data_IF_666534320613
#
_entry.id   IF_666534320613
#
_cell.length_a   1.000
_cell.length_b   1.000
_cell.length_c   1.000
_cell.angle_alpha   90.00
_cell.angle_beta   90.00
_cell.angle_gamma   90.00
#
_symmetry.space_group_name_H-M   'P 1'
#
loop_
_entity.id
_entity.type
_entity.pdbx_description
1 polymer ?
#
# COMPACT_ATOMS: atom_id res chain seq x y z
N UNK A 1 16.35 25.00 -1.87
CA UNK A 1 16.27 25.67 -0.58
C UNK A 1 14.97 25.59 0.16
N UNK A 2 14.88 25.16 1.44
CA UNK A 2 13.73 25.03 2.05
C UNK A 2 14.14 26.23 3.61
N UNK A 3 12.76 26.94 3.77
CA UNK A 3 12.96 27.52 4.67
C UNK A 3 12.09 27.16 6.12
N UNK A 4 12.37 27.06 7.07
CA UNK A 4 11.95 26.39 8.75
C UNK A 4 12.30 27.38 9.68
N UNK A 5 11.01 27.82 10.46
CA UNK A 5 11.07 28.64 11.22
C UNK A 5 10.85 27.35 12.75
N UNK A 6 11.15 28.03 13.78
CA UNK A 6 10.92 27.60 15.40
C UNK A 6 9.98 27.90 15.57
N UNK A 7 9.37 27.62 17.01
CA UNK A 7 7.91 28.18 17.76
C UNK A 7 8.82 29.45 18.40
N UNK A 8 10.03 29.59 18.42
CA UNK A 8 10.41 30.89 19.05
C UNK A 8 10.35 32.03 17.65
N UNK A 9 9.87 31.64 16.48
CA UNK A 9 10.38 32.55 15.44
C UNK A 9 11.70 33.34 14.74
N UNK A 10 12.75 32.04 15.30
CA UNK A 10 14.10 31.79 14.60
C UNK A 10 13.90 30.94 13.47
N UNK A 11 14.12 31.82 11.75
CA UNK A 11 14.50 30.82 10.47
C UNK A 11 16.11 30.02 10.47
N UNK A 12 15.94 29.23 10.06
CA UNK A 12 17.07 28.78 9.12
C UNK A 12 16.67 28.05 7.83
N UNK A 13 17.82 28.06 6.77
CA UNK A 13 17.70 27.55 5.83
C UNK A 13 18.07 26.40 5.67
N UNK A 14 18.11 25.36 4.47
CA UNK A 14 18.59 24.22 4.49
C UNK A 14 17.88 24.18 2.77
N UNK A 15 19.50 23.93 2.10
CA UNK A 15 19.92 24.03 0.73
C UNK A 15 18.93 22.54 -0.17
N UNK A 16 18.48 21.78 0.64
CA UNK A 16 18.47 20.47 0.14
C UNK A 16 17.36 19.57 1.25
N UNK A 17 16.37 19.53 0.50
CA UNK A 17 15.19 18.01 1.29
C UNK A 17 16.05 17.53 2.00
N UNK A 18 17.10 16.26 1.32
CA UNK A 18 18.03 15.85 2.58
C UNK A 18 18.55 16.34 3.61
N UNK A 19 18.89 17.48 3.25
CA UNK A 19 19.32 18.38 4.29
C UNK A 19 18.44 18.50 5.60
N UNK A 20 17.37 18.98 5.28
CA UNK A 20 16.27 19.25 6.13
C UNK A 20 15.70 17.72 6.64
N UNK A 21 16.01 16.53 6.05
CA UNK A 21 15.33 15.65 6.67
C UNK A 21 16.66 14.96 7.79
N UNK A 22 17.57 15.12 7.23
CA UNK A 22 18.89 15.29 8.82
C UNK A 22 18.53 16.18 9.43
N UNK A 23 18.32 17.00 9.61
CA UNK A 23 18.29 18.12 10.62
C UNK A 23 16.79 17.57 11.19
N UNK A 24 15.76 17.01 10.56
CA UNK A 24 14.54 16.11 11.08
C UNK A 24 15.45 15.08 12.24
N UNK A 25 16.01 14.11 11.47
CA UNK A 25 16.79 12.58 12.15
C UNK A 25 17.68 13.60 13.39
N UNK A 26 18.12 14.78 13.31
CA UNK A 26 18.73 14.84 14.50
C UNK A 26 18.28 15.81 15.58
N UNK A 27 16.90 15.73 15.39
CA UNK A 27 15.87 16.27 16.35
C UNK A 27 16.29 18.07 16.25
N UNK A 28 17.11 18.70 15.70
CA UNK A 28 16.94 20.18 15.12
C UNK A 28 15.68 20.32 15.03
N UNK A 29 14.78 19.86 14.24
CA UNK A 29 13.43 20.55 13.59
C UNK A 29 12.56 19.69 13.74
N UNK A 30 11.83 19.51 15.03
CA UNK A 30 11.15 18.56 15.68
C UNK A 30 9.33 19.35 15.52
N UNK A 31 8.51 18.77 16.40
CA UNK A 31 6.74 18.79 16.25
C UNK A 31 6.98 20.35 16.48
N UNK A 32 5.66 21.30 16.33
CA UNK A 32 5.89 22.50 16.62
C UNK A 32 6.72 24.11 15.62
N UNK A 33 7.35 23.04 14.40
CA UNK A 33 8.70 23.97 13.73
C UNK A 33 7.64 23.74 12.42
N UNK A 34 7.51 25.09 11.26
CA UNK A 34 7.21 25.58 10.23
C UNK A 34 7.81 25.49 9.27
N UNK A 35 7.31 24.88 8.07
CA UNK A 35 8.23 24.58 6.79
C UNK A 35 7.51 25.84 5.81
N UNK A 36 8.38 26.98 5.33
CA UNK A 36 7.51 28.00 4.39
C UNK A 36 7.27 27.11 2.93
N UNK A 37 6.10 27.36 2.40
CA UNK A 37 5.90 27.07 1.39
C UNK A 37 5.84 27.95 0.17
N UNK A 38 6.68 27.98 -0.54
CA UNK A 38 7.27 29.24 -1.86
C UNK A 38 6.09 29.12 -2.61
N UNK A 39 5.12 28.40 -3.08
CA UNK A 39 4.05 28.49 -3.91
C UNK A 39 2.78 28.90 -3.27
N UNK A 40 2.94 29.38 -2.09
CA UNK A 40 1.29 29.68 -1.65
C UNK A 40 2.12 30.82 -0.10
N UNK A 41 3.40 31.39 -0.67
CA UNK A 41 3.69 32.31 0.68
C UNK A 41 3.36 31.77 1.70
N UNK A 42 3.46 30.93 2.38
CA UNK A 42 2.62 30.56 3.89
C UNK A 42 3.60 29.43 4.91
N UNK A 43 3.29 29.94 5.37
CA UNK A 43 4.42 28.92 6.74
C UNK A 43 2.91 27.68 7.06
N UNK A 44 3.82 26.66 6.57
CA UNK A 44 2.76 25.85 7.43
C UNK A 44 3.27 24.86 8.15
N UNK A 45 2.84 23.62 8.93
CA UNK A 45 3.32 23.18 10.37
C UNK A 45 4.18 21.86 9.42
N UNK A 46 5.37 21.67 10.05
CA UNK A 46 6.50 20.68 9.41
C UNK A 46 5.99 19.43 9.59
N UNK A 47 4.92 19.09 10.32
CA UNK A 47 4.26 17.93 10.25
C UNK A 47 3.89 17.84 8.86
N UNK A 48 3.10 18.42 7.93
CA UNK A 48 2.23 18.50 6.88
C UNK A 48 3.38 18.18 5.25
N UNK A 49 4.72 18.18 5.92
CA UNK A 49 5.84 18.14 4.95
C UNK A 49 6.15 16.46 4.95
N UNK A 50 6.53 15.97 3.38
CA UNK A 50 6.85 15.24 2.94
C UNK A 50 8.17 14.21 3.49
N UNK A 51 9.07 15.30 4.05
CA UNK A 51 10.51 14.67 4.56
C UNK A 51 9.87 14.00 6.09
N UNK A 52 9.18 15.28 6.82
CA UNK A 52 9.20 14.98 8.12
C UNK A 52 7.88 13.65 8.13
N UNK A 53 6.57 13.87 7.44
CA UNK A 53 6.17 12.59 7.42
C UNK A 53 6.63 10.89 7.31
N UNK A 54 7.93 10.98 6.10
CA UNK A 54 8.49 9.76 5.91
C UNK A 54 9.62 9.40 7.37
N UNK A 55 9.94 10.45 8.09
CA UNK A 55 11.01 10.46 9.59
C UNK A 55 9.40 10.11 10.34
N UNK A 56 8.42 10.23 10.40
CA UNK A 56 7.81 9.60 11.36
C UNK A 56 7.32 8.39 11.04
N UNK A 57 7.05 8.20 9.72
CA UNK A 57 6.87 6.52 9.06
C UNK A 57 7.84 5.79 10.13
N UNK A 58 9.49 6.20 9.57
CA UNK A 58 10.42 5.49 9.58
C UNK A 58 10.72 5.25 10.74
N UNK A 59 10.30 6.05 11.88
CA UNK A 59 10.72 5.96 13.54
C UNK A 59 10.18 4.80 14.30
N UNK A 60 8.64 5.11 13.49
CA UNK A 60 7.68 3.68 14.44
C UNK A 60 7.20 4.41 15.85
N UNK A 61 7.36 5.90 15.79
CA UNK A 61 7.18 6.90 16.45
C UNK A 61 5.45 7.53 16.45
N UNK A 62 4.56 6.47 16.55
CA UNK A 62 3.18 6.65 17.04
C UNK A 62 2.98 7.24 18.28
N UNK A 63 2.86 8.67 18.33
CA UNK A 63 2.37 9.41 19.43
C UNK A 63 3.51 9.63 20.59
N UNK A 64 4.58 10.18 20.55
CA UNK A 64 5.31 10.37 21.82
C UNK A 64 4.85 11.57 22.52
N UNK A 65 3.86 10.77 23.64
CA UNK A 65 3.44 11.57 24.65
C UNK A 65 4.05 12.77 25.21
N UNK A 66 3.75 13.85 25.15
CA UNK A 66 4.39 15.13 25.34
C UNK A 66 5.00 14.46 27.11
N UNK A 67 6.56 14.28 27.75
CA UNK A 67 6.56 14.02 28.61
C UNK A 67 5.99 15.17 29.78
N UNK A 68 5.20 15.02 30.86
CA UNK A 68 4.67 15.66 31.41
C UNK A 68 6.05 16.79 32.32
N UNK A 69 5.33 17.98 32.24
CA UNK A 69 6.39 18.84 33.11
C UNK A 69 6.64 18.68 34.10
N UNK A 70 7.68 18.21 34.55
CA UNK A 70 8.31 18.32 35.85
C UNK A 70 7.87 18.73 36.74
N UNK A 71 7.15 18.53 37.79
CA UNK A 71 7.17 19.10 39.05
C UNK A 71 8.40 19.83 39.63
N UNK A 72 7.84 21.18 39.62
CA UNK A 72 9.19 22.18 40.98
C UNK A 72 9.34 21.82 41.59
N UNK A 73 10.12 21.50 41.86
CA UNK A 73 11.11 21.16 43.48
C UNK A 73 10.75 22.45 44.66
N UNK A 74 10.42 22.06 45.30
CA UNK A 74 9.30 23.24 46.64
C UNK A 74 9.67 24.07 46.86
N UNK A 75 10.11 25.14 46.27
CA UNK A 75 10.21 26.75 46.58
C UNK A 75 9.56 26.61 48.31
N UNK A 76 10.27 27.38 48.89
CA UNK A 76 10.29 28.08 50.56
C UNK A 76 8.17 28.67 50.32
N UNK A 77 7.74 28.88 51.51
CA UNK A 77 6.53 29.02 51.41
C UNK A 77 5.84 30.67 51.45
N UNK A 78 5.69 30.94 50.23
CA UNK A 78 5.10 32.19 49.99
C UNK A 78 3.48 31.96 50.28
N UNK A 79 3.02 32.85 51.18
CA UNK A 79 1.44 33.12 51.87
C UNK A 79 0.22 33.31 50.68
N UNK A 80 -0.73 31.87 51.17
CA UNK A 80 -1.74 31.69 50.63
C UNK A 80 -2.65 33.09 51.01
N UNK A 81 -3.19 33.45 50.12
CA UNK A 81 -4.50 34.56 50.27
C UNK A 81 -5.41 34.84 48.88
N UNK A 82 -4.62 34.65 47.30
CA UNK A 82 -5.51 35.12 46.33
C UNK A 82 -5.69 33.82 45.20
N UNK A 83 -5.89 32.58 45.60
CA UNK A 83 -5.53 31.66 44.82
C UNK A 83 -7.45 30.82 44.98
N UNK A 84 -8.44 31.63 45.36
CA UNK A 84 -9.56 31.09 45.35
C UNK A 84 -10.48 30.84 44.59
N UNK A 85 -10.32 32.31 43.78
CA UNK A 85 -11.44 33.03 43.01
C UNK A 85 -11.83 32.67 41.16
N UNK A 86 -10.81 31.79 40.44
CA UNK A 86 -10.46 31.46 39.43
C UNK A 86 -11.30 30.17 39.12
N UNK A 87 -11.16 28.96 39.75
CA UNK A 87 -11.04 27.58 38.93
C UNK A 87 -12.67 26.72 38.47
N UNK A 88 -13.76 27.61 39.02
CA UNK A 88 -15.07 27.26 38.93
C UNK A 88 -15.50 27.42 37.56
N UNK A 89 -15.11 28.31 36.60
CA UNK A 89 -15.56 28.93 35.20
C UNK A 89 -15.00 28.10 34.02
N UNK A 90 -13.94 26.63 34.02
CA UNK A 90 -13.74 26.15 32.88
C UNK A 90 -13.87 25.05 32.29
N UNK A 91 -14.86 24.29 33.53
CA UNK A 91 -15.42 22.91 33.06
C UNK A 91 -16.25 22.56 32.36
N UNK A 92 -17.05 23.67 32.48
CA UNK A 92 -18.43 23.72 31.50
C UNK A 92 -18.35 23.79 30.30
N UNK A 93 -17.35 24.46 29.73
CA UNK A 93 -17.35 24.52 28.15
C UNK A 93 -16.46 23.34 27.35
N UNK A 94 -15.80 22.29 28.05
CA UNK A 94 -14.55 21.45 27.24
C UNK A 94 -15.76 20.13 27.31
N UNK A 95 -17.34 19.80 27.72
CA UNK A 95 -18.48 18.94 27.29
C UNK A 95 -19.37 19.24 26.45
N UNK A 96 -19.11 19.70 25.24
CA UNK A 96 -19.99 20.63 24.08
C UNK A 96 -19.62 20.43 22.63
N UNK A 97 -18.34 19.66 22.20
CA UNK A 97 -17.74 19.33 20.74
C UNK A 97 -17.58 17.71 20.88
N UNK A 98 -17.88 16.45 21.89
CA UNK A 98 -18.06 15.55 21.61
C UNK A 98 -19.74 15.55 20.58
N UNK A 99 -19.48 14.87 19.31
CA UNK A 99 -20.22 14.73 18.26
C UNK A 99 -19.66 14.37 17.26
N UNK A 100 -19.53 13.47 16.47
CA UNK A 100 -19.80 13.17 15.37
C UNK A 100 -18.87 12.17 14.91
N UNK A 101 -18.83 10.53 14.46
CA UNK A 101 -18.73 9.89 13.69
C UNK A 101 -17.43 9.46 13.27
N UNK A 102 -16.33 8.19 13.51
CA UNK A 102 -17.11 7.10 13.35
C UNK A 102 -16.10 6.30 11.69
N UNK A 103 -15.14 5.48 12.04
CA UNK A 103 -15.01 4.41 11.47
C UNK A 103 -14.01 4.10 9.71
N UNK A 104 -12.75 3.89 10.25
CA UNK A 104 -12.31 2.95 9.43
C UNK A 104 -11.23 2.10 10.39
N UNK A 105 -11.76 1.26 10.72
CA UNK A 105 -10.60 -0.09 10.72
C UNK A 105 -10.76 -0.83 10.31
N UNK A 106 -9.00 -1.27 9.68
CA UNK A 106 -8.88 -2.20 9.41
C UNK A 106 -7.31 -2.11 8.99
N UNK A 107 -6.63 -3.51 9.56
CA UNK A 107 -6.76 -4.95 10.06
C UNK A 107 -6.16 -5.49 10.74
N UNK A 108 -6.18 -5.19 12.33
CA UNK A 108 -5.04 -6.43 13.07
C UNK A 108 -6.30 -7.45 13.08
N UNK A 109 -6.45 -8.98 12.39
CA UNK A 109 -7.30 -9.55 12.86
C UNK A 109 -7.18 -10.61 11.91
N UNK A 110 -6.53 -11.52 11.72
CA UNK A 110 -5.72 -12.51 10.63
C UNK A 110 -5.29 -13.58 11.51
N UNK A 111 -5.20 -13.54 12.63
CA UNK A 111 -4.14 -14.46 13.30
C UNK A 111 -4.82 -15.59 14.32
N UNK A 112 -5.83 -15.68 14.62
CA UNK A 112 -6.43 -16.61 15.48
C UNK A 112 -7.30 -18.09 15.01
N UNK A 113 -7.42 -18.33 13.27
CA UNK A 113 -8.20 -19.08 12.89
C UNK A 113 -7.35 -19.94 12.57
N UNK A 114 -6.10 -19.88 12.17
CA UNK A 114 -5.32 -21.11 11.95
C UNK A 114 -5.12 -21.92 12.76
N UNK A 115 -5.05 -21.31 14.35
CA UNK A 115 -4.64 -21.94 15.63
C UNK A 115 -5.49 -22.95 15.84
N UNK A 116 -6.99 -22.55 15.79
CA UNK A 116 -8.21 -23.61 15.96
C UNK A 116 -8.71 -24.66 15.22
N UNK A 117 -7.78 -24.86 13.64
CA UNK A 117 -7.84 -25.90 13.05
C UNK A 117 -6.79 -27.36 13.48
N UNK A 118 -6.00 -27.16 14.24
CA UNK A 118 -5.02 -27.92 15.13
C UNK A 118 -5.48 -28.38 15.95
N UNK A 119 -6.39 -28.33 16.99
CA UNK A 119 -6.79 -28.83 18.45
C UNK A 119 -8.05 -29.62 18.20
N UNK A 120 -8.48 -30.28 17.31
CA UNK A 120 -9.83 -30.64 17.13
C UNK A 120 -9.73 -32.04 17.66
N UNK A 121 -10.02 -32.56 18.59
CA UNK A 121 -9.94 -33.94 19.58
C UNK A 121 -11.39 -34.92 18.38
N UNK A 122 -11.01 -35.36 17.99
CA UNK A 122 -12.05 -36.62 17.45
C UNK A 122 -13.62 -36.62 17.78
N UNK A 123 -14.46 -36.39 16.74
CA UNK A 123 -16.25 -36.14 17.48
C UNK A 123 -16.76 -36.91 18.00
N UNK A 124 -17.91 -36.12 18.85
CA UNK A 124 -19.28 -37.09 18.07
C UNK A 124 -20.17 -36.34 17.54
N UNK A 125 -21.19 -37.32 16.71
CA UNK A 125 -22.88 -37.24 16.32
C UNK A 125 -23.50 -35.61 15.75
N UNK A 126 -23.87 -35.89 14.26
CA UNK A 126 -24.49 -34.85 14.15
C UNK A 126 -25.66 -34.45 14.30
N UNK A 127 -25.58 -33.03 14.51
CA UNK A 127 -27.33 -32.23 14.60
C UNK A 127 -27.37 -31.29 13.05
N UNK A 128 -28.25 -32.12 12.59
CA UNK A 128 -28.84 -31.31 11.42
C UNK A 128 -28.79 -29.87 11.44
N UNK A 129 -28.34 -28.90 10.44
CA UNK A 129 -28.28 -27.68 10.50
C UNK A 129 -29.82 -27.56 10.04
N UNK A 130 -30.62 -26.28 10.16
CA UNK A 130 -31.89 -26.08 9.38
C UNK A 130 -31.55 -25.68 8.20
N UNK A 131 -31.99 -25.81 6.92
CA UNK A 131 -32.49 -25.38 5.67
C UNK A 131 -32.05 -24.08 5.45
N UNK A 132 -31.16 -23.51 4.98
CA UNK A 132 -31.30 -21.76 4.36
C UNK A 132 -32.16 -21.61 3.45
N UNK A 133 -32.86 -20.17 4.01
CA UNK A 133 -33.09 -19.44 3.54
C UNK A 133 -33.26 -18.98 1.88
N UNK A 134 -34.20 -18.81 0.87
CA UNK A 134 -33.98 -18.27 -0.21
C UNK A 134 -33.59 -16.94 -0.64
N UNK A 135 -32.08 -17.31 -1.25
CA UNK A 135 -31.46 -15.87 -1.46
C UNK A 135 -32.48 -14.61 -1.74
N UNK A 136 -32.31 -13.45 -1.28
CA UNK A 136 -32.73 -12.12 -1.52
C UNK A 136 -31.48 -11.81 -3.12
N UNK A 137 -32.92 -11.43 -4.25
CA UNK A 137 -31.87 -11.53 -5.23
C UNK A 137 -31.03 -10.25 -5.17
N UNK A 138 -29.76 -10.40 -5.92
CA UNK A 138 -28.61 -9.11 -5.85
C UNK A 138 -29.53 -8.29 -6.94
N UNK A 139 -29.73 -7.10 -6.12
CA UNK A 139 -30.24 -5.40 -7.15
C UNK A 139 -29.32 -5.52 -8.15
N UNK A 140 -27.83 -5.75 -8.19
CA UNK A 140 -27.41 -5.80 -9.32
C UNK A 140 -26.68 -6.72 -10.72
N UNK A 141 -27.52 -7.53 -10.30
CA UNK A 141 -27.42 -8.65 -11.43
C UNK A 141 -28.88 -8.88 -12.21
N UNK A 142 -29.74 -7.59 -12.42
CA UNK A 142 -30.83 -7.73 -13.61
C UNK A 142 -30.42 -8.26 -14.70
N UNK A 143 -31.07 -8.61 -15.39
CA UNK A 143 -30.56 -9.34 -16.47
C UNK A 143 -30.93 -7.53 -17.51
N UNK A 144 -30.12 -7.08 -18.43
CA UNK A 144 -30.42 -6.09 -19.08
C UNK A 144 -31.41 -6.35 -20.46
N UNK A 145 -32.70 -5.67 -20.30
CA UNK A 145 -33.57 -5.72 -21.26
C UNK A 145 -33.34 -5.25 -22.48
N UNK A 146 -33.58 -5.85 -23.32
CA UNK A 146 -33.24 -5.17 -24.79
C UNK A 146 -33.85 -3.86 -24.94
N UNK A 147 -33.09 -2.78 -25.08
CA UNK A 147 -33.98 -1.96 -25.50
C UNK A 147 -35.05 -1.71 -26.18
N UNK A 148 -36.06 -0.86 -26.18
CA UNK A 148 -36.88 -0.88 -27.38
C UNK A 148 -36.50 0.51 -28.32
N UNK A 149 -36.50 0.43 -30.09
CA UNK A 149 -35.91 1.29 -30.85
C UNK A 149 -36.57 2.70 -30.47
N UNK A 150 -36.35 3.86 -30.32
CA UNK A 150 -36.57 5.05 -30.27
C UNK A 150 -37.18 5.32 -31.59
N UNK A 151 -38.18 6.20 -31.93
CA UNK A 151 -38.63 6.86 -33.38
C UNK A 151 -37.96 7.86 -33.42
N UNK A 152 -37.12 7.62 -34.36
CA UNK A 152 -36.03 8.93 -35.27
C UNK A 152 -37.53 9.03 -36.22
N UNK A 153 -38.09 10.61 -35.85
CA UNK A 153 -39.07 11.22 -36.52
C UNK A 153 -37.66 12.70 -37.40
N UNK A 154 -37.22 12.02 -38.16
CA UNK A 154 -36.69 12.74 -39.09
C UNK A 154 -37.57 13.45 -40.68
N UNK A 155 -37.46 14.81 -40.64
CA UNK A 155 -38.07 15.24 -41.27
C UNK A 155 -37.20 15.66 -42.88
N UNK A 156 -37.20 14.58 -43.98
CA UNK A 156 -36.58 14.24 -44.89
C UNK A 156 -36.65 16.11 -45.90
N UNK A 157 -34.95 17.03 -45.68
CA UNK A 157 -35.39 17.99 -47.07
C UNK A 157 -34.63 17.37 -48.24
N UNK A 158 -34.54 17.01 -49.19
CA UNK A 158 -34.48 16.45 -50.34
C UNK A 158 -33.76 18.21 -51.41
N UNK A 159 -33.12 18.76 -51.25
CA UNK A 159 -32.84 19.34 -51.95
C UNK A 159 -31.31 20.55 -51.71
N UNK A 160 -30.25 19.97 -50.87
CA UNK A 160 -28.65 20.60 -51.42
C UNK A 160 -27.34 20.00 -51.57
N UNK A 161 -27.28 19.93 -52.80
CA UNK A 161 -25.97 20.23 -53.25
C UNK A 161 -24.93 18.78 -53.12
N UNK A 162 -24.58 17.97 -53.94
CA UNK A 162 -23.36 17.08 -54.73
C UNK A 162 -21.99 17.59 -54.23
N UNK A 163 -21.35 17.27 -53.08
CA UNK A 163 -20.18 17.51 -52.76
C UNK A 163 -19.50 16.53 -53.46
N UNK A 164 -18.40 16.75 -54.10
CA UNK A 164 -17.57 15.60 -54.66
C UNK A 164 -16.87 14.65 -53.78
N UNK A 165 -17.27 13.63 -54.35
CA UNK A 165 -16.57 11.87 -53.44
C UNK A 165 -15.14 12.03 -53.58
N UNK A 166 -14.34 12.71 -52.71
CA UNK A 166 -13.11 12.43 -52.88
C UNK A 166 -12.48 12.44 -51.35
N UNK A 167 -12.75 11.33 -51.07
CA UNK A 167 -11.18 11.67 -49.99
C UNK A 167 -11.68 11.91 -48.28
N UNK A 168 -12.46 11.11 -47.94
CA UNK A 168 -12.96 11.51 -46.32
C UNK A 168 -12.29 10.19 -45.52
N UNK A 169 -12.78 9.05 -46.07
CA UNK A 169 -11.44 7.95 -45.23
C UNK A 169 -10.39 7.92 -45.00
N UNK A 170 -8.71 8.65 -45.23
CA UNK A 170 -7.92 8.48 -45.43
C UNK A 170 -7.46 9.99 -44.07
N UNK A 171 -8.52 10.44 -43.71
CA UNK A 171 -8.31 11.65 -43.11
C UNK A 171 -8.81 10.96 -40.64
N UNK A 172 -9.51 10.01 -41.22
CA UNK A 172 -10.10 9.33 -39.84
C UNK A 172 -8.38 7.94 -39.44
N UNK A 173 -7.88 7.78 -40.54
CA UNK A 173 -6.67 7.08 -40.12
C UNK A 173 -5.56 7.68 -39.48
N UNK A 174 -5.39 8.91 -39.80
CA UNK A 174 -4.30 9.95 -39.35
C UNK A 174 -4.47 10.41 -37.64
N UNK A 175 -5.60 9.91 -37.42
CA UNK A 175 -5.58 10.02 -35.46
C UNK A 175 -6.10 9.29 -34.69
N UNK A 176 -5.09 8.54 -35.15
CA UNK A 176 -4.52 8.07 -33.42
C UNK A 176 -3.82 8.75 -33.14
N UNK A 177 -4.32 9.56 -31.75
CA UNK A 177 -3.64 10.27 -31.22
C UNK A 177 -2.28 9.82 -30.83
N UNK A 178 -0.72 10.62 -31.25
CA UNK A 178 0.13 9.65 -30.43
C UNK A 178 -0.02 9.91 -29.01
N UNK A 179 -0.10 9.13 -28.45
CA UNK A 179 0.04 9.04 -27.12
C UNK A 179 1.14 10.22 -26.46
N UNK A 180 0.88 11.19 -25.24
CA UNK A 180 1.97 12.28 -25.18
C UNK A 180 2.69 11.25 -25.15
N UNK A 181 4.44 12.04 -25.52
CA UNK A 181 5.24 11.58 -25.41
C UNK A 181 5.87 11.40 -23.43
N UNK A 182 5.49 12.63 -22.96
CA UNK A 182 5.38 13.00 -21.56
C UNK A 182 4.54 11.48 -20.44
N UNK A 183 3.46 11.46 -21.26
CA UNK A 183 2.75 10.01 -20.49
C UNK A 183 3.91 8.90 -20.45
N UNK A 184 4.32 8.32 -21.92
CA UNK A 184 5.27 7.13 -22.02
C UNK A 184 6.52 7.08 -21.02
N UNK A 185 7.16 8.69 -20.62
CA UNK A 185 8.20 8.95 -19.94
C UNK A 185 8.01 8.48 -18.44
N UNK A 186 6.92 8.98 -18.45
CA UNK A 186 6.26 9.54 -16.63
C UNK A 186 6.32 7.90 -16.02
N UNK A 187 5.78 6.80 -17.01
CA UNK A 187 5.37 5.13 -16.63
C UNK A 187 6.93 4.97 -16.55
N UNK A 188 7.75 5.17 -17.65
CA UNK A 188 8.87 4.48 -18.15
C UNK A 188 9.70 5.35 -16.65
N UNK A 189 9.95 6.12 -16.48
CA UNK A 189 10.21 6.70 -14.87
C UNK A 189 9.63 5.96 -13.75
N UNK A 190 8.35 5.79 -13.24
CA UNK A 190 8.30 5.42 -12.47
C UNK A 190 8.09 3.83 -11.89
N UNK A 191 8.16 3.32 -13.43
CA UNK A 191 8.96 1.55 -13.41
C UNK A 191 10.23 1.72 -13.18
N UNK A 192 11.40 2.24 -13.77
CA UNK A 192 12.60 2.63 -13.25
C UNK A 192 12.73 2.50 -11.44
N UNK A 193 12.09 3.50 -11.11
CA UNK A 193 11.66 3.95 -9.10
C UNK A 193 11.92 2.80 -8.77
N UNK A 194 10.41 1.95 -9.34
CA UNK A 194 9.62 0.82 -8.34
C UNK A 194 11.31 -0.62 -8.68
N UNK A 195 12.03 -0.53 -9.65
CA UNK A 195 13.04 -1.84 -9.90
C UNK A 195 13.90 -1.34 -8.98
N UNK A 196 14.54 -0.09 -8.88
CA UNK A 196 16.03 0.18 -8.13
C UNK A 196 15.15 -0.11 -6.79
N UNK A 197 14.13 0.60 -6.21
CA UNK A 197 13.62 0.18 -4.96
C UNK A 197 13.59 -1.28 -4.68
N UNK A 198 13.13 -2.15 -6.20
CA UNK A 198 12.59 -3.67 -5.45
C UNK A 198 14.58 -4.32 -5.55
N UNK A 199 15.38 -3.71 -6.22
CA UNK A 199 16.69 -3.95 -5.93
C UNK A 199 17.43 -3.55 -4.57
N UNK A 200 17.32 -2.36 -4.36
CA UNK A 200 17.61 -1.87 -2.70
C UNK A 200 16.55 -2.75 -1.25
N UNK A 201 15.48 -2.92 -1.77
CA UNK A 201 15.11 -3.68 -0.94
C UNK A 201 16.03 -5.29 -0.52
N UNK A 202 16.87 -5.65 -1.56
CA UNK A 202 17.31 -7.06 -1.52
C UNK A 202 16.72 -8.07 -1.96
N UNK A 203 15.63 -8.54 -2.29
CA UNK A 203 14.28 -9.94 -2.60
C UNK A 203 15.50 -10.98 -3.27
N UNK A 204 16.79 -10.45 -3.62
CA UNK A 204 17.11 -11.69 -4.54
C UNK A 204 17.92 -12.65 -3.19
N UNK A 205 17.37 -13.76 -3.74
CA UNK A 205 17.43 -15.14 -3.55
C UNK A 205 16.69 -14.82 -2.08
N UNK A 206 15.32 -14.70 -1.85
CA UNK A 206 14.72 -14.73 -0.77
C UNK A 206 14.24 -16.30 -0.18
N UNK A 207 14.78 -17.28 -0.79
CA UNK A 207 14.95 -18.01 -0.11
C UNK A 207 16.07 -19.26 -0.06
N UNK A 208 17.33 -18.77 -0.13
CA UNK A 208 18.54 -18.66 0.36
C UNK A 208 18.74 -19.06 1.79
N UNK A 209 19.58 -20.25 2.25
CA UNK A 209 19.70 -20.98 3.64
C UNK A 209 20.09 -19.82 4.28
N UNK A 210 20.66 -19.24 4.27
CA UNK A 210 21.22 -17.81 5.46
C UNK A 210 19.82 -17.28 5.59
N UNK A 211 18.90 -16.97 5.13
CA UNK A 211 17.61 -16.10 5.11
C UNK A 211 16.43 -17.12 5.55
N UNK A 212 16.34 -18.51 6.13
CA UNK A 212 15.73 -18.94 6.38
C UNK A 212 16.23 -19.64 7.63
N UNK A 213 17.43 -19.38 8.04
CA UNK A 213 18.58 -19.97 9.21
C UNK A 213 17.84 -19.10 10.40
N UNK A 214 17.15 -19.26 11.44
CA UNK A 214 16.91 -19.17 12.54
C UNK A 214 15.85 -17.73 12.50
N UNK A 215 15.01 -17.55 13.46
CA UNK A 215 14.06 -16.56 13.44
C UNK A 215 14.34 -15.50 13.15
N UNK A 216 15.72 -14.20 13.89
CA UNK A 216 16.19 -12.98 13.00
C UNK A 216 16.43 -13.00 11.25
N UNK A 217 16.68 -13.88 11.19
CA UNK A 217 16.88 -14.04 9.86
C UNK A 217 15.67 -13.66 8.87
N UNK A 218 14.56 -14.90 9.30
CA UNK A 218 13.23 -14.96 9.18
C UNK A 218 12.61 -13.55 9.15
N UNK A 219 12.23 -12.90 10.31
CA UNK A 219 11.89 -11.62 11.03
C UNK A 219 12.32 -10.80 9.84
N UNK A 220 13.50 -10.77 9.60
CA UNK A 220 14.56 -10.01 8.68
C UNK A 220 13.96 -9.95 7.25
N UNK A 221 13.49 -10.88 7.08
CA UNK A 221 13.16 -11.79 5.50
C UNK A 221 11.78 -11.20 5.73
N UNK A 222 10.81 -11.49 6.48
CA UNK A 222 9.13 -10.49 5.94
C UNK A 222 9.24 -9.34 6.17
N UNK A 223 10.10 -8.57 6.98
CA UNK A 223 10.28 -7.24 6.71
C UNK A 223 10.62 -6.51 4.78
N UNK A 224 11.85 -7.35 4.33
CA UNK A 224 11.32 -6.71 3.06
C UNK A 224 10.52 -7.41 2.46
N UNK A 225 10.01 -8.62 2.41
CA UNK A 225 8.54 -8.69 1.68
C UNK A 225 7.73 -7.84 1.55
N UNK A 226 7.19 -7.00 2.91
CA UNK A 226 6.40 -6.25 3.69
C UNK A 226 7.09 -5.06 2.70
N UNK A 227 8.31 -4.61 2.65
CA UNK A 227 8.93 -3.28 1.75
C UNK A 227 8.85 -3.73 0.46
N UNK A 228 8.92 -4.53 -0.34
CA UNK A 228 8.34 -5.06 -1.40
C UNK A 228 6.73 -4.45 -1.82
N UNK A 229 6.07 -4.98 -0.88
CA UNK A 229 4.59 -4.91 -1.00
C UNK A 229 4.24 -3.49 -0.82
N UNK A 230 4.84 -2.77 0.17
CA UNK A 230 4.73 -1.12 0.01
C UNK A 230 5.50 -0.65 -1.20
N UNK A 231 6.34 -0.98 -1.71
CA UNK A 231 6.73 0.00 -3.02
C UNK A 231 5.86 -0.72 -3.95
N UNK A 232 5.31 -1.76 -4.20
CA UNK A 232 4.58 -2.06 -5.22
C UNK A 232 2.82 -1.12 -4.94
N UNK A 233 2.62 -1.17 -3.73
CA UNK A 233 1.72 -0.36 -3.57
C UNK A 233 1.81 1.33 -3.96
N UNK A 234 2.61 1.44 -3.99
CA UNK A 234 2.71 3.39 -4.24
C UNK A 234 2.99 3.36 -6.00
N UNK A 235 3.95 2.39 -6.33
CA UNK A 235 3.86 2.41 -7.82
C UNK A 235 2.65 2.67 -8.20
N UNK A 236 1.44 1.89 -8.08
CA UNK A 236 0.21 1.43 -8.91
C UNK A 236 -0.73 2.83 -8.04
N UNK A 237 -0.47 3.38 -7.02
CA UNK A 237 -0.72 4.68 -6.51
C UNK A 237 -0.01 6.13 -7.75
N UNK A 238 1.38 5.93 -8.33
CA UNK A 238 1.76 6.83 -9.36
C UNK A 238 1.10 6.34 -10.71
N UNK A 239 0.90 4.71 -11.10
CA UNK A 239 0.34 4.73 -12.46
C UNK A 239 -1.57 5.35 -12.44
N UNK A 240 -1.80 5.05 -11.00
CA UNK A 240 -3.47 6.24 -11.07
C UNK A 240 -2.83 7.87 -11.33
N UNK A 241 -2.17 8.43 -10.91
CA UNK A 241 -2.10 10.13 -11.02
C UNK A 241 -1.92 9.94 -12.32
N UNK A 242 -0.58 9.50 -12.56
CA UNK A 242 -0.89 9.21 -14.26
C UNK A 242 -1.34 9.25 -15.44
N UNK A 243 -2.47 8.17 -14.74
CA UNK A 243 -3.46 7.55 -16.09
C UNK A 243 -4.64 8.81 -16.04
N UNK A 244 -5.11 9.51 -14.89
CA UNK A 244 -5.70 10.54 -14.43
C UNK A 244 -5.25 12.08 -15.29
N UNK A 245 -4.11 12.20 -14.53
CA UNK A 245 -3.31 13.43 -15.37
C UNK A 245 -3.18 13.57 -16.74
N UNK A 246 -3.20 12.83 -17.60
CA UNK A 246 -3.13 12.25 -18.89
C UNK A 246 -4.56 11.61 -19.91
N UNK A 247 -5.71 11.57 -18.52
CA UNK A 247 -6.74 10.69 -18.88
C UNK A 247 -8.01 12.03 -20.50
N UNK A 248 -7.57 13.02 -20.15
CA UNK A 248 -8.18 13.64 -21.64
C UNK A 248 -7.26 13.62 -22.84
N UNK A 249 -5.87 13.53 -23.04
CA UNK A 249 -5.02 13.08 -23.70
C UNK A 249 -5.12 11.60 -24.28
N UNK A 250 -5.68 10.21 -23.85
CA UNK A 250 -5.72 9.08 -23.76
C UNK A 250 -7.34 8.92 -24.26
N UNK A 251 -7.50 9.34 -26.25
CA UNK A 251 -8.56 8.70 -27.24
C UNK A 251 -9.12 7.40 -26.93
N UNK A 252 -8.01 6.48 -26.70
CA UNK A 252 -8.58 5.12 -27.06
C UNK A 252 -7.99 4.53 -25.66
N UNK A 253 -8.63 3.50 -24.53
CA UNK A 253 -8.33 2.76 -23.67
C UNK A 253 -7.34 1.57 -23.94
N UNK A 254 -7.27 1.70 -25.30
CA UNK A 254 -5.98 0.19 -25.82
C UNK A 254 -4.66 1.20 -25.69
N UNK A 255 -4.79 2.45 -26.12
CA UNK A 255 -3.34 3.28 -25.16
C UNK A 255 -2.99 3.24 -23.52
N UNK A 256 -3.98 2.99 -23.07
CA UNK A 256 -3.02 2.68 -21.49
C UNK A 256 -2.61 1.99 -21.58
N UNK A 257 -1.37 3.11 -21.02
CA UNK A 257 0.09 2.32 -20.16
C UNK A 257 0.15 1.37 -19.13
N UNK A 258 -1.29 1.32 -18.13
CA UNK A 258 -1.74 0.99 -17.01
C UNK A 258 -1.47 -0.42 -17.08
N UNK A 259 -0.98 -1.00 -16.08
CA UNK A 259 -1.62 -2.32 -15.29
C UNK A 259 -2.59 -3.08 -15.44
N UNK A 260 -3.47 -3.80 -16.08
CA UNK A 260 -4.78 -4.41 -15.46
C UNK A 260 -4.74 -4.97 -14.07
N UNK A 261 -5.94 -4.65 -13.67
CA UNK A 261 -6.21 -4.89 -12.32
C UNK A 261 -5.39 -6.24 -11.59
N UNK A 262 -5.80 -7.16 -12.44
CA UNK A 262 -5.58 -8.56 -12.22
C UNK A 262 -3.92 -9.10 -12.37
N UNK A 263 -3.14 -8.32 -12.97
CA UNK A 263 -1.72 -8.46 -13.38
C UNK A 263 -1.11 -7.75 -11.97
N UNK A 264 -1.59 -6.35 -11.32
CA UNK A 264 -1.29 -6.04 -10.32
C UNK A 264 -1.14 -6.65 -8.98
N UNK A 265 -2.36 -7.04 -8.95
CA UNK A 265 -3.03 -8.26 -7.80
C UNK A 265 -2.09 -9.47 -7.65
N UNK A 266 -1.98 -10.34 -8.71
CA UNK A 266 -0.77 -11.09 -9.08
C UNK A 266 0.25 -11.30 -8.32
N UNK A 267 0.98 -10.03 -8.54
CA UNK A 267 2.09 -9.31 -7.72
C UNK A 267 1.88 -9.85 -6.70
N UNK A 268 1.59 -8.78 -6.16
CA UNK A 268 0.52 -9.19 -4.49
C UNK A 268 0.21 -10.38 -3.87
N UNK A 269 -0.40 -11.42 -4.89
CA UNK A 269 -0.60 -12.50 -4.60
C UNK A 269 0.87 -13.53 -4.08
N UNK A 270 1.46 -13.44 -5.06
CA UNK A 270 3.00 -13.69 -4.91
C UNK A 270 3.72 -13.18 -3.36
N UNK A 271 3.86 -11.86 -3.28
CA UNK A 271 4.50 -11.66 -1.93
C UNK A 271 3.53 -12.08 -0.78
N UNK A 272 2.33 -12.15 -1.03
CA UNK A 272 1.54 -12.44 0.65
C UNK A 272 1.74 -14.26 0.45
N UNK A 273 1.65 -14.83 -0.48
CA UNK A 273 2.13 -16.48 -0.70
C UNK A 273 3.62 -16.36 -0.21
N UNK A 274 4.25 -15.60 -0.47
CA UNK A 274 5.82 -15.77 0.24
C UNK A 274 5.91 -15.60 1.46
N UNK A 275 5.46 -14.43 1.95
CA UNK A 275 5.19 -13.87 3.49
C UNK A 275 4.53 -15.29 4.54
N UNK A 276 3.69 -15.70 3.64
CA UNK A 276 2.49 -17.01 4.80
C UNK A 276 3.43 -17.90 4.48
N UNK A 277 4.45 -18.81 3.40
CA UNK A 277 5.83 -19.23 3.79
C UNK A 277 6.68 -19.23 4.90
N UNK A 278 7.18 -17.50 4.88
CA UNK A 278 8.48 -17.05 5.65
C UNK A 278 7.15 -17.72 7.11
N UNK A 279 6.41 -17.10 7.58
CA UNK A 279 5.65 -17.12 8.51
C UNK A 279 5.37 -18.25 9.22
N UNK A 280 5.24 -19.08 8.24
CA UNK A 280 4.60 -20.68 9.12
C UNK A 280 6.34 -21.40 9.22
N UNK A 281 7.00 -20.89 8.57
CA UNK A 281 8.69 -21.70 9.11
C UNK A 281 9.02 -20.36 10.01
N UNK A 282 8.87 -19.23 10.53
CA UNK A 282 9.33 -18.58 11.83
C UNK A 282 8.22 -18.90 12.96
N UNK A 283 6.99 -19.90 12.77
CA UNK A 283 5.96 -19.82 13.89
C UNK A 283 6.90 -21.46 14.17
N UNK A 284 7.52 -22.14 13.55
CA UNK A 284 7.75 -23.68 13.80
C UNK A 284 9.29 -23.56 14.38
N UNK A 285 9.47 -21.98 14.22
CA UNK A 285 10.93 -22.17 15.45
C UNK A 285 12.49 -23.02 15.46
N UNK A 286 12.92 -23.23 16.67
CA UNK A 286 13.67 -24.50 16.36
C UNK A 286 13.72 -25.89 15.58
N UNK A 287 11.74 -26.06 15.36
CA UNK A 287 11.58 -27.20 14.96
C UNK A 287 11.75 -27.63 13.33
N UNK A 288 12.45 -26.60 12.66
CA UNK A 288 12.68 -26.80 11.69
C UNK A 288 14.12 -26.32 11.13
N UNK A 289 14.58 -27.04 10.56
CA UNK A 289 16.01 -27.25 10.28
C UNK A 289 16.37 -26.94 8.83
N UNK A 290 17.15 -26.44 8.11
CA UNK A 290 17.30 -25.93 6.84
C UNK A 290 18.63 -26.52 6.38
N UNK A 291 18.48 -27.23 5.30
CA UNK A 291 19.54 -28.23 4.78
C UNK A 291 19.99 -27.74 3.39
N UNK A 292 20.61 -26.65 3.08
CA UNK A 292 20.76 -26.53 1.98
C UNK A 292 19.30 -26.19 1.21
N UNK A 293 18.82 -26.61 0.06
CA UNK A 293 17.61 -26.37 -0.63
C UNK A 293 16.29 -27.39 -0.21
N UNK A 294 16.54 -27.65 1.18
CA UNK A 294 15.86 -28.12 1.93
C UNK A 294 15.30 -28.08 3.16
N UNK A 295 14.10 -27.95 3.25
CA UNK A 295 13.30 -27.76 4.73
C UNK A 295 12.96 -29.00 5.26
N UNK A 296 13.43 -29.91 6.59
CA UNK A 296 13.08 -30.47 7.36
C UNK A 296 12.18 -29.75 8.65
N UNK A 297 11.19 -30.50 8.80
CA UNK A 297 10.04 -30.36 9.86
C UNK A 297 10.06 -31.23 10.88
N UNK A 298 9.93 -31.09 11.93
CA UNK A 298 9.65 -31.89 12.76
C UNK A 298 7.88 -32.61 13.43
N UNK A 299 7.40 -31.18 13.17
CA UNK A 299 5.97 -31.80 13.30
C UNK A 299 5.39 -31.81 11.40
N UNK A 300 5.30 -33.32 11.45
CA UNK A 300 4.59 -33.59 10.02
C UNK A 300 3.12 -32.51 9.36
N UNK A 301 2.44 -32.08 10.59
CA UNK A 301 1.28 -31.74 9.69
C UNK A 301 1.90 -30.07 9.24
N UNK A 302 2.89 -29.10 10.03
CA UNK A 302 3.27 -28.14 9.43
C UNK A 302 4.24 -28.64 7.83
N UNK A 303 5.04 -29.99 8.21
CA UNK A 303 5.63 -29.93 6.54
C UNK A 303 4.28 -30.36 5.51
N UNK A 304 3.43 -30.49 6.29
CA UNK A 304 2.14 -30.76 4.58
C UNK A 304 1.34 -29.31 4.73
N UNK A 305 1.35 -28.93 5.94
CA UNK A 305 1.14 -27.25 5.29
C UNK A 305 1.62 -26.55 4.84
N UNK A 306 3.07 -26.38 4.86
CA UNK A 306 4.29 -25.89 4.05
C UNK A 306 3.70 -26.57 2.42
N UNK A 307 3.84 -27.48 2.13
CA UNK A 307 3.71 -28.27 0.94
C UNK A 307 3.00 -27.39 0.01
N UNK A 308 1.56 -27.38 0.61
CA UNK A 308 0.12 -26.53 0.09
C UNK A 308 0.94 -25.46 0.12
N UNK A 309 0.81 -24.76 0.42
CA UNK A 309 1.25 -22.98 0.81
C UNK A 309 2.39 -22.62 -0.38
N UNK A 310 3.37 -24.15 -0.92
CA UNK A 310 4.65 -23.75 -1.69
C UNK A 310 4.03 -23.91 -2.99
N UNK A 311 3.14 -25.11 -2.87
CA UNK A 311 2.31 -25.29 -4.72
C UNK A 311 1.28 -24.30 -4.64
N UNK A 312 0.99 -23.45 -3.67
CA UNK A 312 0.13 -22.31 -4.18
C UNK A 312 1.14 -21.08 -4.42
N UNK A 313 1.88 -20.66 -4.45
CA UNK A 313 2.83 -20.04 -4.23
C UNK A 313 3.88 -20.14 -5.67
N UNK A 314 3.88 -21.20 -6.46
CA UNK A 314 4.49 -21.71 -7.33
C UNK A 314 3.42 -21.82 -8.15
N UNK A 315 2.00 -22.28 -8.23
CA UNK A 315 1.01 -21.33 -9.08
C UNK A 315 0.85 -20.08 -9.49
N UNK A 316 1.13 -19.15 -8.23
CA UNK A 316 0.62 -17.90 -8.41
C UNK A 316 2.16 -17.17 -9.26
N UNK A 317 3.23 -18.04 -9.52
CA UNK A 317 4.36 -17.97 -10.02
C UNK A 317 4.43 -18.38 -11.25
N UNK A 318 3.83 -19.12 -11.82
CA UNK A 318 3.79 -19.61 -12.91
C UNK A 318 2.43 -18.45 -13.79
N UNK A 319 1.66 -18.63 -13.52
CA UNK A 319 0.63 -17.43 -13.47
C UNK A 319 1.34 -16.21 -13.63
N UNK A 320 2.43 -15.75 -13.05
CA UNK A 320 3.41 -14.39 -13.01
C UNK A 320 4.32 -14.46 -14.27
N UNK A 321 4.67 -16.23 -14.44
CA UNK A 321 5.62 -15.68 -15.94
C UNK A 321 5.12 -15.44 -16.93
N UNK A 322 3.55 -15.24 -17.12
CA UNK A 322 2.78 -15.34 -18.33
C UNK A 322 2.69 -13.78 -18.44
N UNK A 323 3.02 -12.95 -17.57
CA UNK A 323 2.61 -11.60 -17.39
C UNK A 323 3.58 -11.11 -18.29
N UNK A 324 3.22 -9.43 -19.15
CA UNK A 324 3.89 -8.97 -19.73
C UNK A 324 5.03 -8.47 -19.40
N UNK A 325 6.67 -8.12 -19.46
CA UNK A 325 7.54 -8.39 -18.40
C UNK A 325 7.95 -6.35 -18.40
N UNK A 326 6.87 -5.60 -18.40
CA UNK A 326 6.73 -4.16 -18.52
C UNK A 326 5.98 -3.96 -17.22
N UNK A 327 5.51 -5.06 -16.80
CA UNK A 327 3.96 -5.27 -15.63
C UNK A 327 4.84 -5.34 -14.27
N UNK A 328 3.88 -4.80 -13.66
CA UNK A 328 4.46 -5.12 -11.53
C UNK A 328 5.15 -6.54 -11.21
N UNK A 329 5.00 -7.27 -12.24
CA UNK A 329 4.75 -8.74 -11.98
C UNK A 329 6.25 -9.09 -12.63
N UNK A 330 6.34 -8.62 -13.95
CA UNK A 330 7.63 -8.80 -14.65
C UNK A 330 8.82 -7.69 -14.12
N UNK A 331 8.66 -6.85 -13.27
CA UNK A 331 9.80 -6.19 -12.42
C UNK A 331 9.74 -6.74 -10.98
N UNK A 332 9.07 -7.61 -10.74
CA UNK A 332 8.94 -8.62 -9.47
C UNK A 332 10.32 -9.70 -10.12
N UNK A 333 9.50 -10.39 -10.29
CA UNK A 333 10.59 -11.77 -10.86
C UNK A 333 11.92 -11.88 -10.74
N UNK A 334 12.62 -10.47 -11.99
CA UNK A 334 13.85 -10.87 -11.72
C UNK A 334 14.70 -10.31 -10.35
N UNK A 335 13.88 -9.09 -9.56
CA UNK A 335 14.45 -9.22 -8.49
C UNK A 335 14.33 -9.91 -7.09
N UNK A 336 13.11 -11.16 -7.21
CA UNK A 336 13.54 -12.17 -6.61
C UNK A 336 14.65 -13.60 -6.59
N UNK A 337 14.99 -12.92 -8.08
CA UNK A 337 16.28 -13.95 -8.41
C UNK A 337 15.82 -15.49 -8.64
N UNK A 338 16.16 -15.92 -7.14
CA UNK A 338 15.75 -17.45 -6.92
C UNK A 338 14.71 -17.56 -6.72
N UNK A 339 13.25 -17.72 -7.42
CA UNK A 339 12.22 -17.73 -6.88
C UNK A 339 11.47 -19.31 -5.98
N UNK A 340 12.26 -19.81 -6.21
CA UNK A 340 11.66 -21.21 -5.62
C UNK A 340 11.88 -21.22 -4.24
N UNK A 341 11.04 -22.05 -3.26
CA UNK A 341 10.89 -21.95 -2.20
C UNK A 341 11.71 -23.29 -2.01
N UNK A 342 12.40 -23.69 -0.77
CA UNK A 342 13.08 -25.05 -0.18
C UNK A 342 12.03 -26.68 -0.18
N UNK A 343 12.24 -27.46 -0.57
CA UNK A 343 11.47 -28.45 -0.77
C UNK A 343 11.11 -29.03 0.85
N UNK A 344 10.05 -29.31 1.26
CA UNK A 344 10.37 -30.19 2.45
C UNK A 344 10.66 -31.46 2.49
N UNK A 345 11.39 -31.58 3.46
CA UNK A 345 12.21 -33.06 3.54
C UNK A 345 10.85 -33.65 4.80
N UNK A 346 10.59 -34.99 3.98
CA UNK A 346 9.76 -36.27 4.98
C UNK A 346 10.44 -36.47 6.69
#
# INVERSE_FOLDING_TARGET
MFRVRNPKGVERSYESSAELAQAISLGEVGHGFEVFHSRTGTWLPVETHPAYQTFLAASGAGVIETPAPAVPEPAAPRTERDAIQSRAGKLRTMLALAGGIVVIGLGAGAYPALKARFDRPAAPAMAQLPAPAPAEADPWNAPVRPSDPLPLDRPADPDTMAAPAGSVTSRMAATRAAISPAYTEGYDAARRDVREGLEYVGLDGLWRPSRLKGPDSLRATRRRIAAAQNLLAAFRGQELMLEESYRASITDSASSLREPFASAEAARQVLAAADTLVGLVLAQGDRVTVQGATLRFADARAAAAYTELRAAYLTALDGAAQARPTYTLGLLLPALGNPTPPVPQP
#
